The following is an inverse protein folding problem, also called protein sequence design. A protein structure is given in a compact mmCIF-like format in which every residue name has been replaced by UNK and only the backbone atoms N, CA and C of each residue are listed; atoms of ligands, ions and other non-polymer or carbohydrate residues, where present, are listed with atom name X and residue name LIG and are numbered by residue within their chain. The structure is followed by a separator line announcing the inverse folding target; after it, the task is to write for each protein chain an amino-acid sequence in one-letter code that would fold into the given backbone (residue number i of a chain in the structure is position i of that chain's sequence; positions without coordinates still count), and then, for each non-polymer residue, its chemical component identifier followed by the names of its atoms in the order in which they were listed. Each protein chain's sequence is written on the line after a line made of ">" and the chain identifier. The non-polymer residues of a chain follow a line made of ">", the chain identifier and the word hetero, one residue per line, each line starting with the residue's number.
data_IF_788602215706
#
_entry.id   IF_788602215706
#
_cell.length_a   1.000
_cell.length_b   1.000
_cell.length_c   1.000
_cell.angle_alpha   90.00
_cell.angle_beta   90.00
_cell.angle_gamma   90.00
#
_symmetry.space_group_name_H-M   'P 1'
#
loop_
_entity.id
_entity.type
_entity.pdbx_description
1 polymer ?
#
# COMPACT_ATOMS: atom_id res chain seq x y z
N UNK A 1 11.62 -18.77 22.29
CA UNK A 1 11.26 -17.91 23.37
C UNK A 1 10.51 -16.59 22.73
N UNK A 2 11.20 -16.28 21.56
CA UNK A 2 10.38 -15.11 20.63
C UNK A 2 9.05 -15.12 20.39
N UNK A 3 8.37 -15.95 20.82
CA UNK A 3 7.15 -16.22 19.51
C UNK A 3 5.88 -15.66 19.96
N UNK A 4 6.05 -15.35 21.09
CA UNK A 4 4.83 -14.16 21.93
C UNK A 4 5.21 -12.50 21.51
N UNK A 5 6.46 -12.79 21.61
CA UNK A 5 7.32 -10.93 21.04
C UNK A 5 6.41 -11.15 19.62
N UNK A 6 6.38 -11.60 18.83
CA UNK A 6 6.68 -12.05 17.10
C UNK A 6 5.20 -12.18 16.58
N UNK A 7 4.76 -12.46 17.60
CA UNK A 7 3.01 -12.45 17.69
C UNK A 7 2.85 -11.39 18.25
N UNK A 8 2.89 -10.75 18.85
CA UNK A 8 2.46 -9.39 19.26
C UNK A 8 3.05 -8.60 18.41
N UNK A 9 4.56 -8.22 17.88
CA UNK A 9 4.75 -7.79 16.85
C UNK A 9 3.76 -7.48 15.92
N UNK A 10 3.30 -8.56 15.34
CA UNK A 10 2.56 -9.01 14.11
C UNK A 10 0.91 -8.19 14.21
N UNK A 11 0.87 -8.19 15.71
CA UNK A 11 -0.77 -7.98 16.33
C UNK A 11 -0.85 -6.68 15.64
N UNK A 12 0.44 -6.36 16.71
CA UNK A 12 0.66 -4.31 16.51
C UNK A 12 0.43 -3.86 15.07
N UNK A 13 1.36 -4.71 13.85
CA UNK A 13 0.94 -3.85 12.30
C UNK A 13 -0.22 -4.20 12.16
N UNK A 14 -0.75 -5.34 12.18
CA UNK A 14 -2.26 -5.43 11.55
C UNK A 14 -2.93 -4.55 12.06
N UNK A 15 -2.96 -4.51 13.45
CA UNK A 15 -3.87 -3.31 14.17
C UNK A 15 -3.67 -1.78 13.91
N UNK A 16 -2.34 -1.53 13.15
CA UNK A 16 -2.40 -0.53 12.84
C UNK A 16 -2.62 -0.08 11.43
N UNK A 17 -2.43 -1.04 10.61
CA UNK A 17 -2.42 -1.51 9.08
C UNK A 17 -3.96 -0.98 9.04
N UNK A 18 -5.15 -1.91 9.99
CA UNK A 18 -6.27 -1.41 9.97
C UNK A 18 -7.02 -0.23 10.21
N UNK A 19 -6.18 0.56 11.44
CA UNK A 19 -6.41 1.67 11.81
C UNK A 19 -6.11 3.14 10.51
N UNK A 20 -5.02 2.48 9.80
CA UNK A 20 -5.07 3.28 8.27
C UNK A 20 -5.67 3.22 7.37
N UNK A 21 -6.07 1.80 6.95
CA UNK A 21 -7.19 1.30 6.09
C UNK A 21 -8.66 2.31 6.13
N UNK A 22 -8.85 2.02 8.25
CA UNK A 22 -10.29 2.84 8.25
C UNK A 22 -10.20 4.83 8.25
N UNK A 23 -8.88 5.00 8.27
CA UNK A 23 -8.77 6.16 7.93
C UNK A 23 -9.34 6.57 6.54
N UNK A 24 -8.33 5.98 5.41
CA UNK A 24 -8.65 6.11 4.68
C UNK A 24 -9.94 6.21 3.76
N UNK A 25 -10.57 5.05 4.70
CA UNK A 25 -12.09 4.72 3.94
C UNK A 25 -12.71 6.03 4.53
N UNK A 26 -12.50 6.74 5.55
CA UNK A 26 -13.82 7.49 6.16
C UNK A 26 -13.28 8.86 5.77
N UNK A 27 -12.25 9.00 5.25
CA UNK A 27 -12.06 10.57 4.60
C UNK A 27 -11.55 10.26 3.04
N UNK A 28 -11.78 9.35 2.30
CA UNK A 28 -11.77 9.41 1.20
C UNK A 28 -12.58 10.53 0.61
N UNK A 29 -13.53 10.37 0.63
CA UNK A 29 -14.45 11.32 -0.04
C UNK A 29 -14.41 13.08 0.17
N UNK A 30 -13.95 13.14 1.41
CA UNK A 30 -13.09 15.03 1.81
C UNK A 30 -11.88 14.94 0.52
N UNK A 31 -11.49 14.01 -0.05
CA UNK A 31 -10.39 14.43 -1.03
C UNK A 31 -10.19 13.73 -2.32
N UNK A 32 -11.69 13.70 -2.99
CA UNK A 32 -11.54 13.39 -4.00
C UNK A 32 -10.90 13.92 -5.11
N UNK A 33 -10.27 13.55 -5.80
CA UNK A 33 -9.06 13.60 -6.61
C UNK A 33 -7.89 14.29 -6.14
N UNK A 34 -7.54 14.28 -4.68
CA UNK A 34 -6.40 14.26 -4.22
C UNK A 34 -6.35 13.00 -3.20
N UNK A 35 -5.81 12.04 -3.40
CA UNK A 35 -5.22 11.19 -3.06
C UNK A 35 -4.18 10.96 -2.24
N UNK A 36 -3.28 11.69 -2.93
CA UNK A 36 -2.24 12.19 -1.81
C UNK A 36 -2.02 12.84 -1.21
N UNK A 37 -2.82 14.16 -1.17
CA UNK A 37 -3.34 14.74 0.73
C UNK A 37 -3.91 13.47 1.31
N UNK A 38 -4.65 12.82 1.20
CA UNK A 38 -5.33 11.62 1.79
C UNK A 38 -4.58 10.89 2.24
N UNK A 39 -3.30 10.65 1.72
CA UNK A 39 -1.94 8.97 2.20
C UNK A 39 -1.61 9.73 3.09
N UNK A 40 -1.01 11.34 2.74
CA UNK A 40 -0.24 12.30 3.99
C UNK A 40 -0.65 12.17 5.16
N UNK A 41 -2.20 12.23 5.21
CA UNK A 41 -3.06 12.20 6.46
C UNK A 41 -3.35 11.74 6.71
N UNK A 42 -3.75 10.15 6.50
CA UNK A 42 -3.21 9.01 7.08
C UNK A 42 -1.90 8.58 7.92
N UNK A 43 -0.79 8.68 6.99
CA UNK A 43 0.65 8.64 7.64
C UNK A 43 0.67 9.40 8.93
N UNK A 44 0.17 10.90 8.72
CA UNK A 44 -0.08 12.03 9.86
C UNK A 44 -0.23 11.01 11.07
N UNK A 45 -1.26 10.80 10.78
CA UNK A 45 -2.54 9.80 11.89
C UNK A 45 -1.94 9.31 12.48
N UNK A 46 -1.43 8.12 11.68
CA UNK A 46 -0.34 7.10 12.92
C UNK A 46 0.66 7.41 13.53
N UNK A 47 1.51 8.53 12.70
CA UNK A 47 2.01 9.02 13.43
C UNK A 47 2.46 9.99 14.51
N UNK A 48 1.15 10.79 14.62
CA UNK A 48 0.74 12.05 15.72
C UNK A 48 -0.22 11.69 16.78
N UNK A 49 -1.49 10.86 16.09
CA UNK A 49 -2.23 10.39 17.40
C UNK A 49 -1.64 8.85 17.51
N UNK A 50 -1.76 7.94 16.90
CA UNK A 50 -1.26 6.24 17.22
C UNK A 50 -0.03 6.35 17.47
N UNK A 51 1.27 7.04 17.58
CA UNK A 51 2.54 7.58 17.71
C UNK A 51 3.28 6.06 17.10
N UNK A 52 2.61 5.84 15.81
CA UNK A 52 3.96 4.80 14.94
C UNK A 52 4.71 5.61 14.39
N UNK A 53 5.99 4.71 14.38
CA UNK A 53 7.74 5.61 14.00
C UNK A 53 7.21 5.91 12.32
N UNK A 54 7.93 6.79 12.20
CA UNK A 54 7.56 7.14 10.74
C UNK A 54 7.48 6.27 9.43
N UNK A 55 8.77 5.92 9.44
CA UNK A 55 8.90 4.42 8.86
C UNK A 55 7.82 3.04 8.47
N UNK A 56 7.27 2.97 9.79
CA UNK A 56 6.08 1.83 9.17
C UNK A 56 4.98 2.67 9.07
N UNK A 57 4.79 3.32 9.67
CA UNK A 57 3.43 4.40 9.43
C UNK A 57 3.23 4.15 7.28
N UNK A 58 4.33 4.93 6.79
CA UNK A 58 4.52 5.05 5.41
C UNK A 58 4.27 3.30 5.51
N UNK A 59 4.75 2.74 5.81
CA UNK A 59 4.91 1.19 4.85
C UNK A 59 3.50 0.69 5.37
N UNK A 60 2.64 0.97 6.41
CA UNK A 60 1.37 0.66 6.26
C UNK A 60 0.36 1.12 5.99
N UNK A 61 0.41 1.89 5.67
CA UNK A 61 -0.52 3.16 4.87
C UNK A 61 -0.70 2.48 3.32
N UNK A 62 1.02 2.46 3.10
CA UNK A 62 1.07 2.16 1.83
C UNK A 62 0.39 1.04 1.30
N UNK A 63 0.45 0.19 2.44
CA UNK A 63 -0.16 -1.78 2.43
C UNK A 63 -1.77 -1.28 2.17
N UNK A 64 -2.61 -0.13 3.27
CA UNK A 64 -3.58 -0.61 3.18
C UNK A 64 -4.35 0.39 1.98
N UNK A 65 -3.71 1.32 1.40
CA UNK A 65 -4.04 2.25 0.13
C UNK A 65 -4.22 1.40 -0.76
N UNK A 66 -3.07 0.01 -1.27
CA UNK A 66 -3.24 -1.13 -1.86
C UNK A 66 -4.08 -1.69 -1.81
N UNK A 67 -4.72 -1.85 -0.43
CA UNK A 67 -6.13 -3.15 0.06
C UNK A 67 -7.58 -1.99 -0.55
N UNK A 68 -7.48 -1.17 -0.31
CA UNK A 68 -8.54 0.06 -0.45
C UNK A 68 -8.48 -0.23 -2.27
N UNK A 69 -7.49 0.30 -2.89
CA UNK A 69 -8.10 0.46 -5.02
C UNK A 69 -8.13 -1.16 -4.77
N UNK A 70 -7.33 -1.90 -4.74
CA UNK A 70 -7.60 -3.63 -5.73
C UNK A 70 -8.61 -4.12 -4.77
N UNK A 71 -9.50 -3.71 -3.79
CA UNK A 71 -10.64 -4.12 -3.22
C UNK A 71 -11.83 -5.14 -4.43
N UNK A 72 -11.99 -3.99 -5.69
CA UNK A 72 -12.51 -4.44 -7.18
C UNK A 72 -12.41 -5.67 -6.93
N UNK A 73 -11.39 -5.18 -8.14
CA UNK A 73 -10.66 -6.57 -8.99
C UNK A 73 -9.78 -7.40 -8.46
N UNK A 74 -9.44 -7.35 -7.32
CA UNK A 74 -8.67 -8.45 -6.56
C UNK A 74 -7.51 -8.80 -7.51
N UNK A 75 -6.75 -7.62 -8.11
CA UNK A 75 -5.65 -7.99 -8.85
C UNK A 75 -4.38 -8.00 -7.70
N UNK A 76 -3.33 -8.85 -7.77
CA UNK A 76 -2.79 -9.37 -6.85
C UNK A 76 -1.05 -9.04 -7.22
N UNK A 77 -0.13 -9.18 -6.28
CA UNK A 77 1.52 -9.05 -6.59
C UNK A 77 2.03 -10.33 -5.99
N UNK A 78 2.00 -11.60 -6.35
CA UNK A 78 2.72 -12.72 -6.03
C UNK A 78 3.84 -12.18 -5.48
N UNK A 79 4.06 -12.07 -4.23
CA UNK A 79 5.02 -12.21 -3.45
C UNK A 79 6.56 -12.90 -3.47
N UNK A 80 6.10 -13.95 -3.15
CA UNK A 80 6.83 -15.05 -3.25
C UNK A 80 7.86 -14.97 -4.83
N UNK A 81 6.94 -14.97 -5.87
CA UNK A 81 7.11 -15.19 -7.25
C UNK A 81 8.27 -13.64 -7.69
N UNK A 82 7.94 -12.49 -7.28
CA UNK A 82 8.38 -11.16 -7.10
C UNK A 82 9.83 -11.34 -6.51
N UNK A 83 10.63 -10.04 -7.24
CA UNK A 83 12.05 -9.43 -6.85
C UNK A 83 12.58 -8.41 -6.80
N UNK A 84 12.96 -8.13 -6.26
CA UNK A 84 13.86 -6.51 -7.22
C UNK A 84 13.58 -6.18 -8.59
N UNK A 85 14.24 -7.26 -9.27
CA UNK A 85 13.81 -6.88 -10.54
C UNK A 85 12.22 -6.74 -11.19
N UNK A 86 11.58 -7.95 -10.88
CA UNK A 86 10.34 -8.50 -11.81
C UNK A 86 9.20 -8.74 -10.56
N UNK A 87 8.38 -7.75 -10.72
CA UNK A 87 6.87 -8.34 -10.59
C UNK A 87 6.28 -8.91 -10.61
N UNK A 88 5.70 -9.66 -10.27
CA UNK A 88 4.52 -10.88 -10.73
C UNK A 88 2.95 -10.39 -10.30
N UNK A 89 2.30 -10.54 -11.49
CA UNK A 89 1.24 -10.15 -10.74
C UNK A 89 0.15 -11.04 -11.40
N UNK A 90 -0.74 -11.14 -10.28
CA UNK A 90 -1.94 -12.54 -10.73
C UNK A 90 -3.22 -11.88 -10.79
N UNK A 91 -4.18 -12.22 -12.12
CA UNK A 91 -5.70 -11.99 -12.62
C UNK A 91 -6.25 -13.21 -11.82
N UNK A 92 -7.05 -12.84 -10.97
CA UNK A 92 -7.91 -14.38 -10.24
C UNK A 92 -9.28 -14.18 -11.16
N UNK A 93 -9.49 -13.12 -12.05
CA UNK A 93 -11.13 -13.74 -12.77
C UNK A 93 -10.78 -14.43 -14.28
N UNK A 94 -9.29 -14.36 -14.67
CA UNK A 94 -8.93 -15.12 -15.90
C UNK A 94 -7.76 -16.12 -15.64
N UNK A 95 -7.54 -15.81 -14.35
CA UNK A 95 -5.99 -16.84 -13.69
C UNK A 95 -4.84 -16.74 -14.53
N UNK A 96 -4.46 -16.11 -15.17
CA UNK A 96 -3.48 -15.10 -15.92
C UNK A 96 -2.59 -14.86 -14.80
N UNK A 97 -1.25 -14.90 -15.42
CA UNK A 97 0.00 -14.56 -14.31
C UNK A 97 1.12 -14.19 -14.89
N UNK A 98 1.27 -12.32 -14.11
CA UNK A 98 2.20 -11.55 -15.61
C UNK A 98 3.55 -11.41 -14.89
N UNK A 99 4.74 -11.42 -15.59
CA UNK A 99 5.73 -11.19 -15.08
C UNK A 99 5.76 -9.74 -15.42
N UNK A 100 5.92 -8.71 -14.78
CA UNK A 100 6.67 -7.31 -15.20
C UNK A 100 7.76 -7.25 -14.69
N UNK A 101 8.76 -6.16 -15.73
CA UNK A 101 10.00 -5.82 -15.37
C UNK A 101 9.63 -4.61 -14.57
N UNK A 102 10.41 -4.73 -13.07
CA UNK A 102 10.54 -2.98 -12.67
C UNK A 102 10.86 -2.49 -13.72
N UNK A 103 11.51 -2.44 -14.33
CA UNK A 103 11.92 -1.08 -15.51
C UNK A 103 10.75 -0.50 -16.01
N UNK A 104 9.94 -1.50 -16.71
CA UNK A 104 8.87 -1.36 -17.48
C UNK A 104 8.21 -0.37 -17.03
N UNK A 105 7.68 -0.84 -15.55
CA UNK A 105 7.04 -0.46 -14.61
C UNK A 105 7.27 1.26 -14.67
N UNK A 106 8.46 1.72 -14.19
CA UNK A 106 8.81 2.64 -13.99
C UNK A 106 8.60 3.75 -15.30
N UNK A 107 9.10 2.55 -16.57
CA UNK A 107 9.29 3.67 -17.82
C UNK A 107 7.74 3.88 -18.38
N UNK A 108 6.70 3.05 -17.97
CA UNK A 108 5.56 3.16 -18.78
C UNK A 108 4.51 3.64 -17.46
N UNK A 109 4.47 3.40 -16.45
CA UNK A 109 3.85 4.22 -15.23
C UNK A 109 4.36 5.39 -14.35
N UNK A 110 5.31 5.13 -14.21
CA UNK A 110 5.81 5.81 -12.55
C UNK A 110 6.42 7.24 -13.70
N UNK A 111 6.93 7.31 -14.57
CA UNK A 111 7.29 8.28 -15.37
C UNK A 111 6.57 8.74 -16.74
N UNK A 112 5.54 8.25 -16.67
CA UNK A 112 4.58 8.71 -17.94
C UNK A 112 3.77 10.60 -17.12
N UNK A 113 3.23 10.73 -18.35
CA UNK A 113 2.79 12.34 -18.09
C UNK A 113 1.38 11.85 -17.45
N UNK A 114 0.80 10.95 -17.49
CA UNK A 114 -0.57 10.73 -16.26
C UNK A 114 -0.10 10.03 -15.42
N UNK A 115 0.50 10.44 -14.38
CA UNK A 115 0.71 8.85 -13.34
C UNK A 115 -0.37 9.51 -11.95
N UNK A 116 -1.41 10.19 -12.19
CA UNK A 116 -2.44 10.43 -11.05
C UNK A 116 -2.83 9.22 -10.12
N UNK A 117 -3.00 8.34 -10.63
CA UNK A 117 -2.93 6.93 -9.60
C UNK A 117 -1.75 6.39 -8.57
N UNK A 118 -0.87 6.97 -8.91
CA UNK A 118 0.23 6.83 -8.28
C UNK A 118 0.42 7.91 -7.06
N UNK A 119 0.83 6.71 -5.68
CA UNK A 119 1.13 7.98 -4.53
C UNK A 119 2.71 7.83 -4.22
N UNK A 120 3.46 9.35 -3.62
CA UNK A 120 4.91 8.94 -3.55
C UNK A 120 4.77 8.74 -2.04
N UNK A 121 5.62 7.99 -1.79
CA UNK A 121 5.29 7.23 0.05
C UNK A 121 6.46 8.06 0.82
N UNK A 122 7.60 8.89 -0.18
CA UNK A 122 8.85 9.86 0.67
C UNK A 122 8.87 10.67 -0.60
N UNK A 123 9.55 12.07 0.05
CA UNK A 123 9.89 12.78 -1.38
C UNK A 123 11.15 12.63 -1.34
#
# INVERSE_FOLDING_TARGET
>A
MNTATHTEHQEYETSMQLAALFFLQRHQAEHLGNDQLLFSRAVQHLTGSLEVPLHMAEKLVTRAYGELKCSINRHQLDVEASSTTVAVVTDPSSGLTWAVPVNLIYERIINAADNRRLRLVTP
#
